data_IF_364341744586
#
_entry.id   IF_364341744586
#
_cell.length_a   1.000
_cell.length_b   1.000
_cell.length_c   1.000
_cell.angle_alpha   90.00
_cell.angle_beta   90.00
_cell.angle_gamma   90.00
#
_symmetry.space_group_name_H-M   'P 1'
#
loop_
_entity.id
_entity.type
_entity.pdbx_description
1 polymer ?
#
# COMPACT_ATOMS: atom_id res chain seq x y z
N UNK A 1 9.18 -14.03 -29.72
CA UNK A 1 7.78 -13.75 -29.23
C UNK A 1 8.01 -13.17 -27.96
N UNK A 2 7.33 -12.27 -27.52
CA UNK A 2 7.39 -12.27 -25.86
C UNK A 2 6.51 -13.02 -25.27
N UNK A 3 6.63 -13.63 -23.95
CA UNK A 3 6.13 -14.81 -23.54
C UNK A 3 5.06 -13.63 -22.66
N UNK A 4 3.69 -13.93 -23.16
CA UNK A 4 2.73 -13.05 -22.29
C UNK A 4 2.70 -12.92 -20.70
N UNK A 5 2.94 -14.34 -20.64
CA UNK A 5 3.09 -14.69 -19.09
C UNK A 5 3.55 -13.85 -18.51
N UNK A 6 4.93 -13.68 -18.83
CA UNK A 6 5.93 -12.87 -18.41
C UNK A 6 5.88 -11.63 -17.58
N UNK A 7 5.30 -10.90 -19.32
CA UNK A 7 4.61 -9.38 -19.41
C UNK A 7 3.44 -9.35 -18.26
N UNK A 8 2.42 -10.48 -18.23
CA UNK A 8 1.30 -9.62 -17.02
C UNK A 8 1.91 -10.16 -15.56
N UNK A 9 2.84 -10.63 -15.49
CA UNK A 9 3.61 -11.22 -13.97
C UNK A 9 4.23 -9.67 -13.73
N UNK A 10 5.25 -9.45 -14.75
CA UNK A 10 5.91 -7.76 -14.74
C UNK A 10 4.82 -6.61 -14.41
N UNK A 11 3.81 -6.64 -15.04
CA UNK A 11 2.67 -5.62 -15.48
C UNK A 11 2.03 -5.60 -13.55
N UNK A 12 1.84 -6.92 -13.25
CA UNK A 12 0.88 -6.94 -11.24
C UNK A 12 2.06 -6.80 -10.45
N UNK A 13 3.43 -6.82 -10.26
CA UNK A 13 4.58 -6.80 -9.92
C UNK A 13 4.97 -5.26 -9.79
N UNK A 14 4.34 -4.45 -10.59
CA UNK A 14 4.70 -3.01 -10.54
C UNK A 14 3.51 -2.76 -9.81
N UNK A 15 1.67 -3.20 -10.26
CA UNK A 15 1.23 -2.62 -9.69
C UNK A 15 0.55 -2.79 -8.21
N UNK A 16 2.03 -3.58 -7.19
CA UNK A 16 1.63 -4.08 -6.08
C UNK A 16 2.81 -2.72 -5.83
N UNK A 17 3.49 -2.75 -5.91
CA UNK A 17 4.30 -1.20 -5.84
C UNK A 17 4.14 -0.48 -5.77
N UNK A 18 2.95 0.03 -6.84
CA UNK A 18 2.45 1.25 -7.38
C UNK A 18 1.53 1.23 -5.49
N UNK A 19 0.91 0.37 -5.37
CA UNK A 19 -0.51 0.43 -4.79
C UNK A 19 0.24 0.64 -3.10
N UNK A 20 1.29 -0.39 -2.89
CA UNK A 20 2.40 -0.17 -1.50
C UNK A 20 2.61 1.58 -1.27
N UNK A 21 3.13 2.16 -2.15
CA UNK A 21 3.61 3.53 -2.09
C UNK A 21 2.39 4.61 -2.11
N UNK A 22 1.53 4.37 -2.37
CA UNK A 22 0.55 4.91 -2.47
C UNK A 22 -0.68 5.00 -0.96
N UNK A 23 -0.42 3.72 -0.69
CA UNK A 23 -1.55 2.67 0.62
C UNK A 23 -0.52 4.31 1.98
N UNK A 24 0.81 3.93 1.46
CA UNK A 24 1.64 4.55 2.19
C UNK A 24 1.52 6.27 2.65
N UNK A 25 1.15 6.56 1.69
CA UNK A 25 1.06 8.32 1.33
C UNK A 25 -0.49 8.50 1.98
N UNK A 26 -1.30 7.74 1.94
CA UNK A 26 -2.77 7.62 2.28
C UNK A 26 -2.48 7.60 3.79
N UNK A 27 -1.88 6.22 4.16
CA UNK A 27 -1.93 6.37 5.63
C UNK A 27 -1.08 7.84 6.40
N UNK A 28 0.22 7.96 5.82
CA UNK A 28 0.52 8.95 6.54
C UNK A 28 -0.16 10.39 6.56
N UNK A 29 -1.48 10.18 5.52
CA UNK A 29 -2.54 11.91 5.50
C UNK A 29 -3.20 11.70 6.67
N UNK A 30 -3.39 10.38 6.35
CA UNK A 30 -4.90 9.54 7.18
C UNK A 30 -4.22 10.23 9.26
N UNK A 31 -3.29 9.42 9.59
CA UNK A 31 -2.83 9.69 10.31
C UNK A 31 -2.36 10.85 10.90
N UNK A 32 -1.70 11.59 10.14
CA UNK A 32 -1.15 12.80 10.42
C UNK A 32 -2.89 14.02 10.50
N UNK A 33 -4.14 13.38 10.04
CA UNK A 33 -5.09 14.23 10.42
C UNK A 33 -5.45 13.80 11.56
N UNK A 34 -6.00 12.32 11.96
CA UNK A 34 -6.24 11.96 13.18
C UNK A 34 -5.33 12.29 14.57
N UNK A 35 -4.20 12.84 14.49
CA UNK A 35 -3.04 12.80 15.36
C UNK A 35 -3.31 14.75 15.50
N UNK A 36 -4.29 15.54 14.65
CA UNK A 36 -4.22 16.45 15.27
C UNK A 36 -5.82 16.96 15.18
N UNK A 37 -6.57 15.84 15.51
CA UNK A 37 -8.46 15.83 15.27
C UNK A 37 -8.36 16.04 17.05
N UNK A 38 -8.90 16.83 17.35
CA UNK A 38 -9.02 17.13 19.11
C UNK A 38 -10.53 15.75 19.59
N UNK A 39 -11.28 15.71 18.41
CA UNK A 39 -11.98 14.58 18.68
C UNK A 39 -11.60 13.83 17.34
N UNK A 40 -11.59 12.89 16.85
CA UNK A 40 -11.22 11.98 15.60
C UNK A 40 -12.83 11.35 15.77
N UNK A 41 -13.05 10.97 14.43
CA UNK A 41 -14.69 10.40 14.27
C UNK A 41 -14.16 9.05 13.94
N UNK A 42 -15.47 8.23 14.59
CA UNK A 42 -15.47 6.67 14.62
C UNK A 42 -14.60 5.95 13.09
N UNK A 43 -15.57 6.62 12.08
CA UNK A 43 -15.19 6.40 10.64
C UNK A 43 -13.52 6.74 10.19
N UNK A 44 -13.34 7.75 10.52
CA UNK A 44 -11.52 8.26 10.27
C UNK A 44 -10.80 7.00 10.93
N UNK A 45 -10.74 6.76 11.69
CA UNK A 45 -10.26 5.86 12.90
C UNK A 45 -10.58 4.44 12.15
N UNK A 46 -11.46 4.17 11.60
CA UNK A 46 -12.09 2.78 10.76
C UNK A 46 -10.81 2.60 9.44
N UNK A 47 -10.60 3.93 8.86
CA UNK A 47 -10.33 4.39 7.54
C UNK A 47 -9.15 4.06 7.58
N UNK A 48 -8.35 4.66 8.68
CA UNK A 48 -6.85 4.62 9.17
C UNK A 48 -6.37 3.14 9.14
N UNK A 49 -6.67 2.56 9.82
CA UNK A 49 -7.06 0.88 10.30
C UNK A 49 -7.34 0.14 9.12
N UNK A 50 -8.21 0.14 8.07
CA UNK A 50 -8.07 -0.30 6.87
C UNK A 50 -6.98 0.13 5.87
N UNK A 51 -6.60 1.47 5.97
CA UNK A 51 -5.51 1.78 5.59
C UNK A 51 -4.17 0.48 5.65
N UNK A 52 -3.68 1.02 6.66
CA UNK A 52 -2.83 -0.03 7.15
C UNK A 52 -2.92 -1.00 7.18
N UNK A 53 -3.42 -2.06 7.37
CA UNK A 53 -4.01 -3.44 7.08
C UNK A 53 -4.19 -3.87 5.49
N UNK A 54 -4.36 -2.83 4.66
CA UNK A 54 -3.76 -3.38 3.34
C UNK A 54 -2.51 -3.03 3.08
N UNK A 55 -2.16 -1.68 3.15
CA UNK A 55 -0.52 -1.62 3.39
C UNK A 55 0.22 -2.80 3.96
N UNK A 56 0.06 -3.26 5.18
CA UNK A 56 0.97 -4.27 5.33
C UNK A 56 0.99 -5.67 4.91
N UNK A 57 -0.76 -5.99 4.30
CA UNK A 57 -0.71 -6.91 3.57
C UNK A 57 -0.09 -6.64 2.48
N UNK A 58 0.11 -6.24 1.81
CA UNK A 58 0.88 -6.02 0.43
C UNK A 58 2.37 -5.87 0.60
N UNK A 59 2.61 -5.28 1.80
CA UNK A 59 4.04 -5.51 1.84
C UNK A 59 4.56 -6.91 2.12
N UNK A 60 3.70 -7.86 2.45
CA UNK A 60 3.83 -8.81 3.12
C UNK A 60 4.12 -10.04 1.57
N UNK A 61 3.28 -9.65 0.44
CA UNK A 61 2.94 -10.48 -0.77
C UNK A 61 4.25 -9.66 -1.50
N UNK A 62 4.63 -8.75 -1.39
CA UNK A 62 5.57 -8.06 -1.90
C UNK A 62 7.21 -8.97 -1.67
N UNK A 63 7.30 -9.36 -0.19
CA UNK A 63 8.17 -9.60 -0.17
C UNK A 63 7.83 -11.27 -0.44
N UNK A 64 6.82 -12.13 -0.19
CA UNK A 64 6.66 -13.57 -0.78
C UNK A 64 6.93 -13.74 -2.72
N UNK A 65 7.25 -12.37 -2.96
CA UNK A 65 7.80 -12.00 -4.43
C UNK A 65 9.02 -11.73 -4.92
N UNK A 66 9.12 -11.64 -3.61
CA UNK A 66 10.56 -10.95 -3.75
C UNK A 66 11.01 -9.76 -4.72
N UNK A 67 9.72 -8.59 -4.27
CA UNK A 67 10.23 -7.44 -4.98
C UNK A 67 10.44 -6.61 -4.01
N UNK A 68 11.58 -5.66 -4.19
CA UNK A 68 11.88 -4.64 -3.50
C UNK A 68 11.18 -3.23 -3.63
N UNK A 69 10.48 -2.78 -2.32
CA UNK A 69 9.96 -1.29 -2.65
C UNK A 69 10.95 -0.43 -2.24
N UNK A 70 12.31 -0.50 -2.62
CA UNK A 70 13.82 0.52 -2.41
C UNK A 70 13.10 1.04 -3.67
N UNK A 71 12.49 2.66 -3.66
CA UNK A 71 12.58 3.47 -4.83
C UNK A 71 14.23 4.32 -4.88
N UNK A 72 14.97 4.39 -5.57
CA UNK A 72 15.50 5.35 -4.82
C UNK A 72 15.60 6.80 -5.19
#
# INVERSE_FOLDING_TARGET
>A
MFDSKKIKKDMLDQEILDTIFSLKKEWHELQFIMDRSVEPTEEGLHELAVVKAKYFFLLREARNRNLSAMRK
#
